data_IF_238173823706
#
_entry.id   IF_238173823706
#
_cell.length_a   1.000
_cell.length_b   1.000
_cell.length_c   1.000
_cell.angle_alpha   90.00
_cell.angle_beta   90.00
_cell.angle_gamma   90.00
#
_symmetry.space_group_name_H-M   'P 1'
#
loop_
_entity.id
_entity.type
_entity.pdbx_description
1 polymer ?
#
# COMPACT_ATOMS: atom_id res chain seq x y z
N UNK A 1 -8.36 9.72 10.93
CA UNK A 1 -9.79 10.44 11.69
C UNK A 1 -10.32 9.19 11.77
N UNK A 2 -11.16 9.01 12.92
CA UNK A 2 -12.21 7.48 13.36
C UNK A 2 -13.61 8.27 13.11
N UNK A 3 -13.88 7.72 12.55
CA UNK A 3 -15.32 8.51 11.94
C UNK A 3 -16.15 8.55 13.02
N UNK A 4 -17.11 9.23 13.99
CA UNK A 4 -18.03 9.01 14.84
C UNK A 4 -18.94 8.06 14.57
N UNK A 5 -19.44 7.38 15.40
CA UNK A 5 -20.72 6.84 14.65
C UNK A 5 -22.03 7.42 13.99
N UNK A 6 -22.67 7.22 13.24
CA UNK A 6 -23.55 7.88 12.56
C UNK A 6 -24.30 8.14 13.65
N UNK A 7 -24.27 9.41 14.61
CA UNK A 7 -25.25 10.02 15.46
C UNK A 7 -26.04 11.35 14.16
N UNK A 8 -27.52 11.48 14.97
CA UNK A 8 -28.39 12.11 14.30
C UNK A 8 -28.06 13.31 13.53
N UNK A 9 -26.76 14.25 13.97
CA UNK A 9 -26.31 14.92 13.63
C UNK A 9 -25.26 15.23 11.84
N UNK A 10 -25.32 16.73 11.31
CA UNK A 10 -24.80 16.19 10.24
C UNK A 10 -23.31 16.16 10.17
N UNK A 11 -22.68 16.22 11.33
CA UNK A 11 -21.22 16.26 10.89
C UNK A 11 -20.00 15.39 10.35
N UNK A 12 -20.77 14.20 10.47
CA UNK A 12 -20.26 12.76 9.91
C UNK A 12 -20.01 13.06 8.29
N UNK A 13 -21.47 12.97 7.81
CA UNK A 13 -21.83 14.02 6.36
C UNK A 13 -21.26 14.68 5.70
N UNK A 14 -21.00 15.98 6.56
CA UNK A 14 -20.21 16.94 5.88
C UNK A 14 -18.67 16.71 5.92
N UNK A 15 -18.28 16.05 7.31
CA UNK A 15 -16.97 15.31 7.22
C UNK A 15 -16.30 14.81 5.91
N UNK A 16 -17.30 13.37 5.74
CA UNK A 16 -16.84 12.59 4.09
C UNK A 16 -17.41 13.46 3.26
N UNK A 17 -18.28 14.66 2.70
CA UNK A 17 -18.34 15.19 1.57
C UNK A 17 -17.67 16.49 1.21
N UNK A 18 -17.15 16.61 2.16
CA UNK A 18 -15.60 17.76 2.56
C UNK A 18 -14.35 17.36 2.62
N UNK A 19 -14.58 16.22 2.29
CA UNK A 19 -13.09 15.11 2.66
C UNK A 19 -11.82 15.31 0.82
N UNK A 20 -12.55 15.31 0.36
CA UNK A 20 -11.64 15.37 -0.81
C UNK A 20 -10.65 16.87 -0.85
N UNK A 21 -11.63 18.07 -0.42
CA UNK A 21 -10.82 19.38 -0.03
C UNK A 21 -9.88 19.16 0.34
N UNK A 22 -9.70 18.44 1.51
CA UNK A 22 -8.91 18.12 2.36
C UNK A 22 -7.58 17.26 1.62
N UNK A 23 -7.96 16.43 1.13
CA UNK A 23 -7.11 15.93 0.41
C UNK A 23 -6.14 16.66 -0.61
N UNK A 24 -6.97 17.31 -1.57
CA UNK A 24 -5.96 17.75 -2.22
C UNK A 24 -5.40 19.03 -1.84
N UNK A 25 -5.72 19.84 -0.73
CA UNK A 25 -5.08 20.64 -0.31
C UNK A 25 -4.00 19.44 0.49
N UNK A 26 -3.58 18.39 1.00
CA UNK A 26 -2.71 17.72 1.00
C UNK A 26 -1.50 17.77 0.20
N UNK A 27 -2.30 17.02 -1.34
CA UNK A 27 -1.40 16.49 -2.63
C UNK A 27 -1.16 18.59 -3.05
N UNK A 28 -1.32 19.06 -2.80
CA UNK A 28 -1.07 20.76 -3.25
C UNK A 28 0.36 20.90 -2.36
N UNK A 29 0.25 20.90 -1.09
CA UNK A 29 1.27 20.50 -0.18
C UNK A 29 2.26 20.35 -0.15
N UNK A 30 2.40 19.14 -0.59
CA UNK A 30 3.22 18.12 -0.87
C UNK A 30 4.07 18.27 -2.51
N UNK A 31 3.59 18.55 -3.35
CA UNK A 31 3.92 19.31 -4.89
C UNK A 31 4.57 20.41 -4.50
N UNK A 32 3.54 21.75 -3.91
CA UNK A 32 4.69 23.08 -3.78
C UNK A 32 5.75 22.73 -2.54
N UNK A 33 6.01 21.64 -1.58
CA UNK A 33 7.21 21.42 -0.75
C UNK A 33 6.89 22.12 0.37
N UNK A 34 6.15 22.22 0.66
CA UNK A 34 5.38 22.86 1.79
C UNK A 34 6.54 22.23 3.24
N UNK A 35 6.36 20.78 2.95
CA UNK A 35 6.81 20.07 4.28
C UNK A 35 8.05 19.78 4.27
N UNK A 36 9.00 20.01 3.18
CA UNK A 36 9.97 19.62 3.48
C UNK A 36 10.80 21.51 3.31
N UNK A 37 10.24 22.26 3.61
CA UNK A 37 10.34 23.86 3.64
C UNK A 37 10.58 23.69 5.06
N UNK A 38 9.44 22.89 5.62
CA UNK A 38 9.80 22.37 7.25
C UNK A 38 10.83 21.62 7.32
N UNK A 39 11.27 21.15 6.81
CA UNK A 39 12.76 20.05 7.48
C UNK A 39 13.72 21.24 8.07
N UNK A 40 14.09 22.15 8.19
CA UNK A 40 15.02 23.45 8.44
C UNK A 40 14.50 23.58 10.35
N UNK A 41 13.34 23.07 10.18
CA UNK A 41 12.23 23.84 11.72
C UNK A 41 11.55 24.92 11.33
N UNK A 42 10.32 24.93 12.47
CA UNK A 42 9.03 25.67 12.32
C UNK A 42 9.47 27.02 11.58
N UNK A 43 8.57 27.50 10.83
CA UNK A 43 8.20 28.84 10.23
C UNK A 43 7.18 29.51 10.12
N UNK A 44 6.99 30.58 10.03
CA UNK A 44 6.02 31.57 9.94
C UNK A 44 5.25 31.93 8.74
N UNK A 45 4.08 31.47 8.10
CA UNK A 45 3.42 31.25 6.52
C UNK A 45 4.00 32.67 5.58
N UNK A 46 4.96 33.36 6.32
CA UNK A 46 5.73 34.19 5.70
C UNK A 46 7.19 33.70 4.56
N UNK A 47 7.48 33.30 6.18
CA UNK A 47 8.79 32.18 5.79
C UNK A 47 8.53 31.14 4.57
N UNK A 48 7.50 30.42 5.46
CA UNK A 48 7.00 29.38 4.03
C UNK A 48 6.85 29.74 2.94
N UNK A 49 6.27 30.96 2.91
CA UNK A 49 6.17 31.34 1.33
C UNK A 49 7.57 32.03 0.81
N UNK A 50 8.22 31.87 0.89
CA UNK A 50 9.95 32.02 0.68
C UNK A 50 10.01 31.02 0.10
N UNK A 51 10.20 30.25 1.22
CA UNK A 51 10.96 28.65 1.07
C UNK A 51 9.81 27.97 -0.13
N UNK A 52 8.78 28.03 0.35
CA UNK A 52 8.26 26.83 -0.70
C UNK A 52 7.82 27.79 -2.65
N UNK A 53 8.39 29.12 -2.51
CA UNK A 53 8.27 29.69 -3.90
C UNK A 53 6.05 29.68 -3.95
N UNK A 54 5.47 30.24 -3.08
CA UNK A 54 4.33 30.24 -3.35
C UNK A 54 3.80 31.33 -2.35
N UNK A 55 3.13 31.56 -3.27
CA UNK A 55 2.06 33.15 -2.73
C UNK A 55 2.21 32.64 -0.80
N UNK A 56 1.96 34.22 -0.19
CA UNK A 56 1.89 33.64 1.28
C UNK A 56 0.89 33.35 2.04
N UNK A 57 -0.41 34.12 1.55
CA UNK A 57 -1.94 33.89 1.19
C UNK A 57 -2.49 32.06 1.36
N UNK A 58 -1.52 31.78 -0.13
CA UNK A 58 -1.97 30.23 -0.43
C UNK A 58 -0.60 29.21 0.55
N UNK A 59 0.65 29.84 0.84
CA UNK A 59 1.13 29.42 2.03
C UNK A 59 0.13 28.98 3.66
N UNK A 60 -0.18 29.99 3.84
CA UNK A 60 -1.42 30.36 5.21
C UNK A 60 -2.48 29.10 4.83
N UNK A 61 -3.29 29.25 3.76
CA UNK A 61 -4.13 28.63 3.52
C UNK A 61 -3.98 26.71 3.66
N UNK A 62 -2.89 26.57 3.42
CA UNK A 62 -2.18 25.14 3.29
C UNK A 62 -1.75 25.11 4.21
N UNK A 63 -0.78 25.43 5.14
CA UNK A 63 -0.69 25.24 6.23
C UNK A 63 -1.36 25.32 7.62
N UNK A 64 -2.47 26.06 7.94
CA UNK A 64 -3.55 25.56 8.43
C UNK A 64 -4.41 25.13 8.68
N UNK A 65 -4.76 24.25 7.26
CA UNK A 65 -5.43 23.47 6.70
C UNK A 65 -4.77 22.01 7.41
N UNK A 66 -3.26 21.76 7.35
CA UNK A 66 -2.08 20.92 7.26
C UNK A 66 -2.36 20.72 9.17
N UNK A 67 -1.83 21.97 9.48
CA UNK A 67 -2.38 22.15 11.16
C UNK A 67 -3.50 21.39 11.60
N UNK A 68 -4.85 21.89 11.34
CA UNK A 68 -5.95 21.78 11.66
C UNK A 68 -6.36 20.13 11.34
N UNK A 69 -5.56 19.21 10.32
CA UNK A 69 -5.67 17.91 10.13
C UNK A 69 -4.58 16.80 10.89
N UNK A 70 -3.56 18.09 12.01
CA UNK A 70 -3.01 17.60 12.80
C UNK A 70 -1.94 16.89 11.84
N UNK A 71 -1.51 17.26 10.35
CA UNK A 71 0.10 17.22 9.86
C UNK A 71 1.14 17.91 10.38
N UNK A 72 1.06 18.69 10.46
CA UNK A 72 1.38 20.51 11.42
C UNK A 72 1.21 20.69 12.18
N UNK A 73 1.55 21.24 13.13
CA UNK A 73 1.62 21.96 14.42
C UNK A 73 1.41 23.30 14.12
N UNK A 74 0.97 23.96 14.80
CA UNK A 74 0.87 25.71 15.27
C UNK A 74 1.06 26.14 16.59
N UNK A 75 2.33 26.79 16.52
CA UNK A 75 2.34 27.61 17.62
C UNK A 75 2.94 29.43 17.63
N UNK A 76 2.33 30.20 18.40
CA UNK A 76 2.77 31.45 18.51
C UNK A 76 3.07 32.00 16.65
N UNK A 77 2.63 31.27 15.75
CA UNK A 77 1.84 31.70 14.79
C UNK A 77 2.99 31.38 13.79
N UNK A 78 3.77 30.49 14.01
CA UNK A 78 4.62 29.03 13.58
C UNK A 78 4.08 27.91 13.39
N UNK A 79 4.19 27.51 12.07
CA UNK A 79 3.73 25.91 11.75
C UNK A 79 5.57 25.37 11.72
N UNK A 80 5.26 23.60 12.38
CA UNK A 80 6.16 22.50 12.00
C UNK A 80 5.52 21.52 11.73
N UNK A 81 6.39 20.36 11.00
CA UNK A 81 6.32 19.11 10.56
C UNK A 81 5.58 18.66 12.04
N UNK A 82 4.85 17.94 12.11
CA UNK A 82 3.90 16.64 12.84
C UNK A 82 5.44 15.67 12.71
N UNK A 83 5.41 14.57 14.07
CA UNK A 83 6.87 13.44 13.88
C UNK A 83 6.23 12.47 12.34
N UNK A 84 5.15 12.20 11.90
CA UNK A 84 4.54 11.59 10.89
C UNK A 84 4.78 12.13 9.76
N UNK A 85 5.21 13.57 9.22
CA UNK A 85 5.00 14.37 8.21
C UNK A 85 6.78 15.03 8.15
N UNK A 86 7.32 15.04 9.56
CA UNK A 86 8.59 15.09 9.03
C UNK A 86 9.32 13.94 8.64
N UNK A 87 8.63 12.40 9.06
CA UNK A 87 9.53 10.96 8.73
C UNK A 87 9.35 11.13 7.33
N UNK A 88 7.87 11.19 6.72
CA UNK A 88 7.54 10.31 5.34
C UNK A 88 7.65 11.94 4.69
N UNK A 89 7.23 12.78 4.47
CA UNK A 89 7.01 14.05 3.49
C UNK A 89 7.94 14.86 3.52
N UNK A 90 8.72 15.01 4.78
CA UNK A 90 9.86 16.12 4.59
C UNK A 90 11.00 15.62 3.51
N UNK A 91 10.68 15.03 2.89
CA UNK A 91 11.86 14.33 1.99
C UNK A 91 13.32 13.79 2.65
N UNK A 92 13.60 13.83 3.76
CA UNK A 92 14.15 13.12 4.80
C UNK A 92 14.42 11.35 4.03
N UNK A 93 15.76 10.71 4.89
CA UNK A 93 15.80 9.33 4.34
C UNK A 93 15.68 8.28 5.76
N UNK A 94 14.48 8.45 6.66
CA UNK A 94 14.28 7.74 7.84
C UNK A 94 13.39 6.86 7.74
N UNK A 95 12.59 7.15 6.64
CA UNK A 95 11.55 6.34 6.36
C UNK A 95 10.82 6.64 4.91
N UNK A 96 10.01 5.94 4.45
CA UNK A 96 9.41 5.95 3.06
C UNK A 96 9.14 7.34 2.82
N UNK A 97 9.58 7.95 1.85
CA UNK A 97 9.21 9.52 1.24
C UNK A 97 7.88 8.34 0.54
N UNK A 98 6.80 9.39 1.06
CA UNK A 98 5.46 9.22 0.59
C UNK A 98 4.99 10.31 -0.60
N UNK A 99 5.89 11.12 -0.91
CA UNK A 99 5.67 12.18 -1.87
C UNK A 99 5.13 11.54 -3.07
N UNK A 100 6.36 10.34 -3.63
CA UNK A 100 5.57 9.55 -5.07
C UNK A 100 4.00 9.16 -5.23
N UNK A 101 3.87 8.58 -3.80
CA UNK A 101 2.61 8.41 -3.42
C UNK A 101 1.11 9.39 -3.63
N UNK A 102 1.84 10.08 -3.08
CA UNK A 102 1.05 11.53 -2.77
C UNK A 102 0.52 12.60 -4.35
N UNK A 103 1.43 12.18 -5.05
CA UNK A 103 1.58 12.29 -6.22
C UNK A 103 0.88 11.58 -7.66
N UNK A 104 0.97 10.33 -7.49
CA UNK A 104 0.00 9.16 -8.08
C UNK A 104 -1.27 9.43 -7.51
N UNK A 105 -2.02 9.51 -6.69
CA UNK A 105 -3.11 10.12 -5.89
C UNK A 105 -3.76 11.31 -6.71
N UNK A 106 -2.73 12.53 -6.52
CA UNK A 106 -3.61 13.38 -7.22
C UNK A 106 -3.58 13.44 -8.79
N UNK A 107 -2.14 12.99 -9.48
CA UNK A 107 -2.53 13.01 -11.04
C UNK A 107 -3.19 11.90 -11.74
N UNK A 108 -3.56 10.62 -11.13
CA UNK A 108 -4.49 9.59 -11.55
C UNK A 108 -4.99 9.35 -10.88
N UNK A 109 -5.10 9.26 -9.29
CA UNK A 109 -6.23 8.12 -8.72
C UNK A 109 -7.65 9.57 -8.86
N UNK A 110 -7.17 10.64 -8.09
CA UNK A 110 -8.36 11.49 -8.09
C UNK A 110 -8.97 11.98 -9.67
N UNK A 111 -8.27 12.01 -10.86
CA UNK A 111 -8.75 11.85 -12.19
C UNK A 111 -9.77 10.90 -12.10
N UNK A 112 -9.61 9.62 -12.16
CA UNK A 112 -10.62 8.54 -11.81
C UNK A 112 -11.79 8.47 -11.09
N UNK A 113 -11.48 8.99 -9.80
CA UNK A 113 -12.83 9.75 -8.89
C UNK A 113 -13.45 10.42 -9.56
N UNK A 114 -13.08 11.14 -10.53
CA UNK A 114 -14.10 11.92 -10.98
C UNK A 114 -15.17 11.54 -12.33
N UNK A 115 -15.14 10.27 -12.70
CA UNK A 115 -15.58 9.36 -13.16
C UNK A 115 -16.92 8.08 -12.42
N UNK A 116 -16.36 8.38 -10.76
CA UNK A 116 -16.97 6.84 -10.50
C UNK A 116 -18.27 7.00 -10.44
N UNK A 117 -19.15 8.04 -10.43
CA UNK A 117 -20.23 8.33 -10.86
C UNK A 117 -20.55 6.83 -12.22
N UNK A 118 -20.19 7.44 -13.09
CA UNK A 118 -20.45 6.12 -14.35
C UNK A 118 -20.24 4.72 -13.73
N UNK A 119 -18.90 4.46 -13.01
CA UNK A 119 -18.47 3.13 -12.21
C UNK A 119 -19.51 2.75 -11.48
N UNK A 120 -19.95 3.35 -11.09
CA UNK A 120 -21.36 2.73 -9.69
C UNK A 120 -22.25 2.60 -10.95
N UNK A 121 -23.04 2.45 -12.28
CA UNK A 121 -23.81 2.37 -13.03
C UNK A 121 -23.43 1.37 -13.02
N UNK A 122 -22.01 0.67 -14.25
CA UNK A 122 -21.82 -0.25 -14.57
C UNK A 122 -20.96 -1.43 -14.31
N UNK A 123 -20.60 -1.32 -12.97
CA UNK A 123 -19.51 -2.00 -12.39
C UNK A 123 -18.13 -1.73 -13.24
N UNK A 124 -17.86 -0.94 -14.44
CA UNK A 124 -16.89 -0.93 -14.73
C UNK A 124 -15.46 -0.21 -14.58
N UNK A 125 -14.72 -0.03 -15.05
CA UNK A 125 -13.04 0.45 -14.90
C UNK A 125 -13.15 2.18 -15.41
N UNK A 126 -13.06 3.33 -14.71
CA UNK A 126 -12.54 3.91 -15.84
C UNK A 126 -11.06 3.92 -16.42
N UNK A 127 -11.26 4.54 -18.03
CA UNK A 127 -10.16 4.45 -18.85
C UNK A 127 -8.65 5.00 -18.15
N UNK A 128 -7.66 3.73 -17.99
CA UNK A 128 -5.93 4.38 -17.09
C UNK A 128 -5.63 4.49 -18.77
N UNK A 129 -5.25 5.64 -18.94
CA UNK A 129 -3.93 6.13 -19.57
C UNK A 129 -2.81 6.38 -19.06
N UNK A 130 -2.11 5.85 -19.53
CA UNK A 130 -0.29 5.76 -19.11
C UNK A 130 0.49 6.46 -19.65
N UNK A 131 0.05 6.98 -21.14
CA UNK A 131 1.09 7.75 -21.74
C UNK A 131 1.92 9.07 -21.24
N UNK A 132 3.07 8.76 -21.69
CA UNK A 132 4.14 9.45 -21.22
C UNK A 132 4.99 9.20 -20.21
N UNK A 133 4.66 10.37 -19.45
CA UNK A 133 5.08 10.46 -17.73
C UNK A 133 4.38 10.09 -17.11
N UNK A 134 3.38 9.75 -17.13
CA UNK A 134 1.62 9.12 -16.49
C UNK A 134 2.37 7.78 -16.32
N UNK A 135 2.90 7.09 -17.03
CA UNK A 135 3.43 5.56 -16.52
C UNK A 135 4.38 5.99 -15.60
N UNK A 136 5.04 6.56 -15.39
CA UNK A 136 6.16 7.17 -14.11
C UNK A 136 5.50 7.32 -12.66
N UNK A 137 4.68 8.32 -13.30
CA UNK A 137 4.08 8.87 -11.54
C UNK A 137 2.84 7.52 -11.09
N UNK A 138 2.44 6.62 -12.08
CA UNK A 138 1.66 5.68 -11.68
C UNK A 138 2.65 4.35 -10.93
N UNK A 139 3.77 4.16 -11.44
CA UNK A 139 4.64 3.39 -11.10
C UNK A 139 5.61 3.62 -9.80
N UNK A 140 6.17 4.74 -10.13
CA UNK A 140 5.89 5.64 -8.62
C UNK A 140 5.35 5.68 -7.51
N UNK A 141 4.16 5.86 -7.58
CA UNK A 141 3.32 5.64 -6.40
C UNK A 141 2.68 4.16 -5.94
N UNK A 142 2.64 3.52 -6.78
CA UNK A 142 2.17 2.06 -6.71
C UNK A 142 3.50 1.75 -5.74
N UNK A 143 4.69 1.62 -6.75
CA UNK A 143 5.94 1.22 -5.95
C UNK A 143 6.02 1.60 -4.30
N UNK A 144 5.88 3.36 -3.89
CA UNK A 144 5.85 3.42 -3.29
C UNK A 144 5.11 3.26 -1.93
N UNK A 145 3.65 2.77 -2.13
CA UNK A 145 3.09 2.44 -1.47
C UNK A 145 2.73 1.18 -0.91
N UNK A 146 2.99 -0.03 -2.13
CA UNK A 146 4.12 -1.14 -1.91
C UNK A 146 5.13 -1.47 -0.47
N UNK A 147 6.38 -0.33 -0.49
CA UNK A 147 7.34 -0.39 0.14
C UNK A 147 6.92 0.16 1.36
N UNK A 148 5.88 0.79 1.73
CA UNK A 148 5.28 1.00 2.92
C UNK A 148 4.64 0.37 3.84
N UNK A 149 3.63 -0.72 2.82
CA UNK A 149 3.50 -1.85 3.43
C UNK A 149 4.29 -3.39 3.74
N UNK A 150 5.21 -3.06 2.71
CA UNK A 150 6.47 -3.70 3.01
C UNK A 150 6.88 -4.01 4.81
N UNK A 151 7.54 -2.43 4.73
CA UNK A 151 8.02 -2.28 5.85
C UNK A 151 6.68 -2.13 7.11
N UNK A 152 6.01 -1.59 6.85
CA UNK A 152 4.76 -2.15 7.85
C UNK A 152 4.54 -3.93 8.38
N UNK A 153 4.77 -4.73 7.12
CA UNK A 153 4.60 -6.20 7.63
C UNK A 153 5.97 -6.00 8.16
N UNK A 154 6.82 -5.98 7.73
CA UNK A 154 8.81 -6.42 8.77
C UNK A 154 8.79 -6.02 10.04
N UNK A 155 8.54 -4.68 9.97
CA UNK A 155 7.62 -4.04 11.39
C UNK A 155 6.45 -5.23 12.68
N UNK A 156 5.99 -6.10 12.37
CA UNK A 156 4.97 -6.79 12.58
C UNK A 156 4.47 -8.24 12.50
N UNK A 157 5.52 -8.45 11.60
CA UNK A 157 6.03 -10.03 11.62
C UNK A 157 7.19 -10.39 11.66
N UNK A 158 7.41 -11.43 13.11
CA UNK A 158 8.76 -11.70 12.94
C UNK A 158 9.40 -12.94 11.66
N UNK A 159 10.34 -12.30 10.43
CA UNK A 159 10.95 -13.46 9.94
C UNK A 159 12.01 -14.45 10.17
N UNK A 160 12.77 -13.81 11.10
CA UNK A 160 13.90 -14.28 11.92
C UNK A 160 13.48 -15.93 11.56
N UNK A 161 12.56 -16.47 11.76
CA UNK A 161 12.11 -18.25 12.32
C UNK A 161 12.15 -18.49 10.87
N UNK A 162 12.46 -17.93 9.75
CA UNK A 162 12.11 -18.94 8.33
C UNK A 162 13.69 -18.55 7.77
N UNK A 163 13.84 -19.81 6.57
CA UNK A 163 15.25 -20.07 6.42
C UNK A 163 15.26 -20.20 4.60
N UNK A 164 13.78 -20.24 3.89
CA UNK A 164 13.79 -19.97 2.53
C UNK A 164 11.56 -19.64 2.53
N UNK A 165 12.42 -18.53 1.73
CA UNK A 165 10.87 -17.50 1.97
C UNK A 165 10.59 -17.36 -0.06
N UNK A 166 9.28 -17.85 0.00
CA UNK A 166 8.96 -17.59 -1.85
C UNK A 166 8.08 -16.40 -0.89
N UNK A 167 8.38 -15.34 -2.29
CA UNK A 167 7.27 -14.23 -2.61
C UNK A 167 6.60 -14.52 -3.86
N UNK A 168 5.51 -15.02 -4.10
CA UNK A 168 4.93 -15.89 -4.78
C UNK A 168 3.89 -14.97 -5.51
N UNK A 169 4.07 -14.15 -7.01
CA UNK A 169 3.53 -13.69 -7.55
C UNK A 169 3.12 -11.98 -7.07
N UNK A 170 4.38 -11.50 -6.36
CA UNK A 170 4.44 -10.01 -6.24
C UNK A 170 4.95 -9.11 -6.88
N UNK A 171 4.34 -7.80 -7.04
CA UNK A 171 4.62 -6.97 -7.83
C UNK A 171 5.96 -6.23 -7.62
N UNK A 172 6.17 -6.41 -6.57
CA UNK A 172 7.41 -5.36 -5.76
C UNK A 172 8.23 -6.63 -5.02
N UNK A 173 9.59 -6.40 -5.38
CA UNK A 173 10.39 -7.14 -4.82
C UNK A 173 11.24 -6.60 -3.05
N UNK A 174 10.11 -5.33 -2.69
CA UNK A 174 10.10 -4.74 -0.97
C UNK A 174 9.97 -5.59 -0.41
N UNK A 175 8.81 -6.49 -0.58
CA UNK A 175 8.55 -7.60 0.46
C UNK A 175 9.74 -8.38 0.86
N UNK A 176 9.72 -8.85 -0.33
CA UNK A 176 10.99 -9.88 0.19
C UNK A 176 12.38 -8.96 0.63
N UNK A 177 12.91 -8.20 0.12
CA UNK A 177 13.46 -7.29 0.70
C UNK A 177 13.85 -7.22 1.86
N UNK A 178 12.68 -6.46 2.68
CA UNK A 178 12.47 -5.84 4.15
C UNK A 178 12.26 -7.53 4.58
N UNK A 179 12.00 -8.26 4.75
CA UNK A 179 11.97 -9.75 5.34
C UNK A 179 13.42 -10.65 5.44
N UNK A 180 14.37 -10.21 3.89
CA UNK A 180 15.70 -10.74 4.08
C UNK A 180 16.85 -9.74 4.78
N UNK A 181 16.29 -8.50 5.07
CA UNK A 181 16.82 -7.69 6.13
C UNK A 181 16.62 -7.87 7.59
N UNK A 182 15.62 -8.22 7.78
CA UNK A 182 15.25 -8.67 9.22
C UNK A 182 15.97 -10.31 9.20
N UNK A 183 15.84 -11.21 8.11
CA UNK A 183 16.52 -12.85 8.87
C UNK A 183 17.43 -12.96 7.81
N UNK A 184 18.08 -12.70 8.44
CA UNK A 184 19.80 -12.32 8.28
C UNK A 184 20.78 -13.28 7.15
N UNK A 185 20.27 -14.88 7.78
CA UNK A 185 20.21 -16.03 7.14
C UNK A 185 19.40 -17.04 6.20
N UNK A 186 18.08 -16.00 6.07
CA UNK A 186 17.38 -16.68 5.56
C UNK A 186 17.59 -16.16 3.45
N UNK A 187 17.19 -17.06 2.64
CA UNK A 187 17.10 -17.33 1.45
C UNK A 187 15.93 -16.94 0.53
N UNK A 188 15.82 -15.90 -0.34
CA UNK A 188 14.40 -15.67 -0.97
C UNK A 188 14.41 -16.52 -2.31
N UNK A 189 13.31 -16.56 -2.63
CA UNK A 189 12.86 -16.50 -3.94
C UNK A 189 11.31 -15.65 -4.39
N UNK A 190 12.30 -14.70 -5.42
CA UNK A 190 10.61 -14.06 -6.09
C UNK A 190 10.27 -14.61 -7.44
N UNK A 191 8.89 -15.01 -7.86
CA UNK A 191 8.28 -15.32 -8.43
C UNK A 191 7.37 -14.35 -8.74
N UNK A 192 7.55 -14.27 -9.99
CA UNK A 192 6.41 -12.80 -10.60
C UNK A 192 6.13 -13.22 -12.23
N UNK A 193 4.96 -13.05 -13.00
CA UNK A 193 4.91 -13.16 -14.31
C UNK A 193 5.02 -11.57 -15.06
N UNK A 194 5.39 -11.49 -16.45
CA UNK A 194 5.59 -10.29 -17.00
C UNK A 194 6.77 -8.96 -17.14
N UNK A 195 6.53 -8.48 -17.71
CA UNK A 195 8.04 -6.91 -17.91
C UNK A 195 8.35 -6.68 -16.92
N UNK A 196 7.61 -6.56 -15.36
CA UNK A 196 7.99 -6.29 -14.18
C UNK A 196 8.72 -6.50 -13.29
N UNK A 197 9.20 -7.74 -14.05
CA UNK A 197 10.51 -8.78 -13.05
C UNK A 197 11.46 -8.00 -13.38
N UNK A 198 12.17 -7.54 -13.91
CA UNK A 198 13.66 -6.43 -14.26
C UNK A 198 13.16 -5.24 -12.86
N UNK A 199 11.92 -4.58 -12.99
CA UNK A 199 11.64 -4.01 -11.52
C UNK A 199 12.02 -4.34 -10.02
N UNK A 200 11.44 -5.43 -9.78
CA UNK A 200 11.89 -6.37 -8.80
C UNK A 200 13.37 -6.43 -8.70
N UNK A 201 13.79 -7.12 -9.89
CA UNK A 201 14.95 -7.36 -9.83
C UNK A 201 15.89 -5.91 -8.88
N UNK A 202 16.08 -4.79 -9.84
CA UNK A 202 16.51 -3.94 -9.47
C UNK A 202 16.19 -3.20 -7.83
N UNK A 203 15.39 -3.73 -7.44
CA UNK A 203 14.80 -3.21 -5.91
C UNK A 203 15.54 -4.09 -4.91
N UNK A 204 15.74 -5.39 -5.56
CA UNK A 204 16.18 -6.43 -4.40
C UNK A 204 17.43 -5.97 -4.44
N UNK A 205 18.27 -5.63 -5.72
CA UNK A 205 19.89 -5.45 -5.78
C UNK A 205 20.05 -4.17 -5.02
N UNK A 206 18.96 -2.88 -5.52
CA UNK A 206 19.43 -1.44 -4.77
C UNK A 206 19.56 -2.02 -3.07
N UNK A 207 18.67 -2.84 -3.01
CA UNK A 207 17.95 -3.31 -1.24
C UNK A 207 19.16 -4.13 -0.46
N UNK A 208 20.29 -4.26 -1.25
CA UNK A 208 21.00 -5.02 -0.95
C UNK A 208 21.59 -6.62 -0.23
N UNK A 209 20.38 -7.36 -0.95
CA UNK A 209 19.97 -8.36 -0.57
C UNK A 209 19.86 -9.62 -1.70
N UNK A 210 20.58 -9.29 -3.15
CA UNK A 210 20.91 -9.41 -4.59
C UNK A 210 21.40 -11.44 -4.13
N UNK A 211 22.40 -11.17 -3.15
CA UNK A 211 23.27 -12.69 -3.44
C UNK A 211 22.46 -14.03 -2.47
N UNK A 212 20.99 -13.59 -1.87
CA UNK A 212 20.30 -14.58 -1.21
C UNK A 212 18.88 -14.73 -2.05
N UNK A 213 19.15 -14.13 -3.69
CA UNK A 213 17.78 -14.19 -3.80
C UNK A 213 18.31 -14.54 -5.36
N UNK A 214 17.00 -15.81 -5.47
CA UNK A 214 16.35 -16.11 -7.14
C UNK A 214 15.30 -15.40 -7.30
N UNK A 215 15.31 -15.20 -9.13
CA UNK A 215 14.60 -14.47 -9.33
C UNK A 215 13.87 -15.32 -10.65
N UNK A 216 12.66 -15.92 -10.15
CA UNK A 216 11.58 -16.64 -11.23
C UNK A 216 10.99 -15.75 -12.46
N UNK A 217 10.89 -15.63 -13.36
CA UNK A 217 10.01 -15.35 -14.26
C UNK A 217 9.48 -16.37 -14.54
N UNK A 218 8.08 -16.72 -14.08
CA UNK A 218 7.00 -17.43 -14.52
C UNK A 218 5.69 -16.86 -14.36
N UNK A 219 4.71 -17.19 -14.90
CA UNK A 219 3.11 -16.76 -14.43
C UNK A 219 2.89 -17.58 -13.72
N UNK A 220 2.30 -17.32 -12.17
CA UNK A 220 1.63 -18.09 -11.07
C UNK A 220 0.79 -18.89 -11.11
N UNK A 221 0.06 -18.57 -12.03
CA UNK A 221 -1.23 -19.65 -12.64
C UNK A 221 -0.60 -21.07 -13.13
N UNK A 222 0.65 -20.71 -14.01
CA UNK A 222 0.37 -22.01 -15.24
C UNK A 222 2.05 -22.22 -14.95
N UNK A 223 3.46 -21.40 -14.42
CA UNK A 223 4.44 -21.65 -14.67
C UNK A 223 5.01 -22.78 -13.75
N UNK A 224 6.27 -23.01 -13.69
CA UNK A 224 6.88 -23.67 -12.91
C UNK A 224 7.11 -23.50 -11.59
N UNK A 225 7.01 -23.41 -10.30
CA UNK A 225 7.07 -23.45 -9.02
C UNK A 225 7.87 -23.92 -8.30
N UNK A 226 9.62 -23.33 -7.54
CA UNK A 226 10.53 -24.52 -7.28
C UNK A 226 9.57 -24.82 -5.51
N UNK A 227 10.15 -25.91 -4.44
CA UNK A 227 9.32 -26.15 -4.19
C UNK A 227 10.53 -26.26 -2.33
N UNK A 228 9.82 -26.51 -1.42
CA UNK A 228 10.26 -26.60 0.39
C UNK A 228 10.40 -25.22 0.66
N UNK A 229 9.94 -24.72 0.30
CA UNK A 229 9.87 -23.03 1.55
C UNK A 229 9.02 -23.10 2.67
N UNK A 230 9.71 -22.36 3.60
CA UNK A 230 8.95 -22.30 4.89
C UNK A 230 8.44 -21.15 5.38
N UNK A 231 8.39 -20.12 4.44
CA UNK A 231 7.54 -19.06 4.54
C UNK A 231 7.11 -18.92 2.99
N UNK A 232 5.66 -18.63 2.42
CA UNK A 232 5.21 -18.08 1.21
C UNK A 232 4.45 -17.07 1.65
N UNK A 233 4.88 -15.70 1.03
CA UNK A 233 4.21 -14.60 0.90
C UNK A 233 3.18 -14.70 -0.29
N UNK A 234 1.97 -13.99 -0.36
CA UNK A 234 0.96 -13.82 -1.01
C UNK A 234 0.69 -12.60 -0.97
N UNK A 235 1.44 -11.28 -1.22
CA UNK A 235 1.05 -10.03 -0.83
C UNK A 235 0.93 -8.90 -2.44
N UNK A 236 -0.21 -8.81 -1.75
CA UNK A 236 -1.32 -8.00 -3.22
C UNK A 236 -2.00 -8.68 -4.13
N UNK A 237 -1.70 -9.72 -3.70
CA UNK A 237 -2.50 -10.58 -4.98
C UNK A 237 -4.00 -11.31 -5.46
N UNK A 238 -4.42 -11.19 -4.80
CA UNK A 238 -5.87 -11.88 -4.44
C UNK A 238 -6.77 -11.19 -5.03
N UNK A 239 -6.94 -9.71 -5.11
CA UNK A 239 -7.45 -8.59 -5.69
C UNK A 239 -7.16 -8.89 -7.36
N UNK A 240 -6.09 -9.07 -7.95
CA UNK A 240 -5.99 -8.76 -9.09
C UNK A 240 -6.68 -10.28 -9.78
N UNK A 241 -6.78 -11.15 -9.40
CA UNK A 241 -7.47 -12.60 -10.04
C UNK A 241 -9.04 -12.96 -9.51
N UNK A 242 -9.40 -13.46 -11.20
CA UNK A 242 -10.96 -14.05 -9.83
C UNK A 242 -11.00 -15.76 -8.91
N UNK A 243 -12.38 -15.69 -8.18
CA UNK A 243 -12.06 -16.43 -7.54
C UNK A 243 -11.44 -17.99 -8.13
N UNK A 244 -11.28 -18.37 -9.39
CA UNK A 244 -10.94 -19.71 -9.87
C UNK A 244 -9.56 -19.49 -10.17
N UNK A 245 -9.16 -18.70 -10.73
CA UNK A 245 -7.88 -18.43 -10.21
C UNK A 245 -6.82 -18.25 -8.88
N UNK A 246 -7.59 -17.22 -7.89
CA UNK A 246 -7.40 -17.54 -6.41
C UNK A 246 -7.03 -18.91 -5.92
N UNK A 247 -8.22 -19.58 -5.98
CA UNK A 247 -7.97 -20.86 -5.73
C UNK A 247 -6.65 -22.00 -6.18
N UNK A 248 -6.31 -21.65 -7.71
CA UNK A 248 -5.68 -22.19 -8.12
C UNK A 248 -4.12 -21.59 -7.87
N UNK A 249 -4.07 -20.30 -7.34
CA UNK A 249 -2.70 -19.79 -6.63
C UNK A 249 -2.59 -20.32 -5.51
N UNK A 250 -3.20 -20.09 -4.08
CA UNK A 250 -3.49 -20.70 -3.32
C UNK A 250 -2.70 -22.13 -2.90
N UNK A 251 -3.49 -23.49 -3.94
CA UNK A 251 -3.10 -24.31 -3.97
C UNK A 251 -1.71 -24.69 -5.03
N UNK A 252 -1.27 -23.81 -5.56
CA UNK A 252 0.01 -23.78 -6.31
C UNK A 252 1.24 -23.44 -5.13
N UNK A 253 0.35 -22.29 -4.01
CA UNK A 253 1.60 -21.62 -3.15
C UNK A 253 1.74 -22.68 -2.17
N UNK A 254 0.56 -23.80 -1.50
CA UNK A 254 0.41 -24.76 -0.75
C UNK A 254 1.42 -25.92 -1.15
N UNK A 255 1.60 -26.06 -2.97
CA UNK A 255 2.57 -27.45 -3.34
C UNK A 255 4.08 -26.89 -3.02
N UNK A 256 3.98 -25.43 -3.00
CA UNK A 256 6.02 -25.02 -3.21
C UNK A 256 6.08 -24.89 -1.81
N UNK A 257 5.23 -24.85 -0.55
CA UNK A 257 5.33 -24.49 0.98
C UNK A 257 5.76 -26.14 1.71
N UNK A 258 7.02 -26.42 2.09
CA UNK A 258 7.51 -27.21 2.90
C UNK A 258 6.14 -27.61 4.13
N UNK A 259 5.98 -29.03 4.84
CA UNK A 259 5.20 -29.52 5.63
C UNK A 259 5.79 -28.37 6.76
N UNK A 260 4.47 -27.97 7.56
CA UNK A 260 4.40 -26.84 8.49
C UNK A 260 5.37 -25.32 8.33
N UNK A 261 4.97 -25.29 6.77
CA UNK A 261 4.95 -24.11 6.76
C UNK A 261 4.60 -22.80 7.02
N UNK A 262 4.83 -21.90 7.37
CA UNK A 262 3.68 -20.43 7.43
C UNK A 262 3.49 -19.96 5.68
N UNK A 263 2.26 -19.46 5.65
CA UNK A 263 2.00 -18.56 4.50
C UNK A 263 1.39 -16.91 5.60
N UNK A 264 1.96 -16.46 4.28
CA UNK A 264 1.39 -14.56 4.87
C UNK A 264 0.44 -14.09 3.54
N UNK A 265 -0.85 -13.79 3.58
CA UNK A 265 -0.98 -13.46 2.71
C UNK A 265 -1.62 -12.23 3.15
N UNK A 266 -0.98 -10.86 2.38
CA UNK A 266 -1.56 -9.62 2.39
C UNK A 266 -2.46 -8.77 1.31
N UNK A 267 -3.63 -8.35 1.68
CA UNK A 267 -4.22 -7.68 0.97
C UNK A 267 -5.73 -6.96 1.66
N UNK A 268 -6.29 -5.97 1.26
CA UNK A 268 -7.31 -5.83 1.20
C UNK A 268 -8.28 -6.70 1.41
N UNK A 269 -9.56 -6.95 2.63
CA UNK A 269 -10.45 -7.71 2.59
C UNK A 269 -12.05 -7.76 2.41
N UNK A 270 -13.20 -7.49 2.05
CA UNK A 270 -14.06 -6.65 2.66
C UNK A 270 -14.55 -7.87 4.09
N UNK A 271 -15.47 -7.26 5.07
CA UNK A 271 -15.40 -8.42 6.37
C UNK A 271 -16.72 -8.72 6.06
N UNK A 272 -16.74 -9.74 6.31
CA UNK A 272 -18.94 -10.75 6.52
C UNK A 272 -19.68 -10.08 7.72
N UNK A 273 -18.53 -9.51 8.16
CA UNK A 273 -19.50 -8.85 9.72
C UNK A 273 -20.05 -7.72 9.35
N UNK A 274 -20.83 -7.08 10.28
CA UNK A 274 -21.65 -5.97 10.04
C UNK A 274 -20.90 -4.48 9.89
N UNK A 275 -19.79 -4.76 10.45
CA UNK A 275 -19.23 -3.90 10.46
C UNK A 275 -17.65 -3.45 9.48
N UNK A 276 -17.82 -3.17 8.16
CA UNK A 276 -16.67 -2.83 7.45
C UNK A 276 -15.57 -2.14 8.19
N UNK A 277 -14.30 -2.58 8.15
CA UNK A 277 -13.42 -1.59 8.09
C UNK A 277 -13.34 -0.62 7.00
N UNK A 278 -13.63 0.45 7.07
CA UNK A 278 -13.12 1.65 6.34
C UNK A 278 -12.08 1.83 5.77
N UNK A 279 -10.89 1.20 6.00
CA UNK A 279 -9.92 1.57 4.50
C UNK A 279 -10.29 0.53 3.50
N UNK A 280 -10.72 -0.47 3.88
CA UNK A 280 -10.37 -1.87 2.86
C UNK A 280 -12.09 -1.68 1.94
N UNK A 281 -12.65 -0.81 2.53
CA UNK A 281 -14.09 -0.52 1.69
C UNK A 281 -13.93 0.39 0.93
N UNK A 282 -13.20 1.62 1.22
CA UNK A 282 -12.71 2.66 0.56
C UNK A 282 -11.50 2.45 -0.50
N UNK A 283 -10.90 1.35 -0.36
CA UNK A 283 -9.76 0.26 -1.51
C UNK A 283 -10.42 -0.51 -2.65
N UNK A 284 -11.53 -0.88 -2.13
CA UNK A 284 -12.47 -1.57 -3.00
C UNK A 284 -12.97 -0.86 -4.05
N UNK A 285 -13.30 0.73 -3.55
CA UNK A 285 -13.53 1.45 -4.77
C UNK A 285 -12.63 2.07 -5.37
N UNK A 286 -11.41 1.99 -5.27
CA UNK A 286 -10.41 2.49 -6.10
C UNK A 286 -10.12 1.68 -7.06
N UNK A 287 -9.63 0.10 -5.97
CA UNK A 287 -9.73 -0.89 -7.34
C UNK A 287 -10.79 -1.20 -8.34
N UNK A 288 -11.87 -0.85 -7.89
CA UNK A 288 -13.02 -0.64 -8.82
C UNK A 288 -13.07 0.11 -10.15
N UNK A 289 -12.49 1.67 -9.72
CA UNK A 289 -12.57 2.48 -10.86
C UNK A 289 -11.07 2.48 -11.51
N UNK A 290 -10.06 2.10 -10.87
CA UNK A 290 -8.95 1.90 -11.93
C UNK A 290 -8.46 1.15 -12.43
N UNK A 291 -8.91 -0.16 -11.51
CA UNK A 291 -8.61 -1.17 -13.02
C UNK A 291 -9.86 -2.54 -12.66
N UNK A 292 -11.10 -2.04 -12.07
CA UNK A 292 -11.74 -3.18 -12.35
C UNK A 292 -11.58 -4.23 -11.40
N UNK A 293 -10.84 -4.30 -10.52
CA UNK A 293 -10.53 -5.62 -10.03
C UNK A 293 -11.23 -5.88 -8.44
N UNK A 294 -11.06 -6.61 -7.72
CA UNK A 294 -11.99 -6.74 -6.78
C UNK A 294 -11.15 -7.01 -5.47
N UNK A 295 -11.91 -6.68 -4.55
CA UNK A 295 -11.54 -7.04 -2.50
C UNK A 295 -12.68 -7.95 -2.86
N UNK A 296 -12.13 -9.23 -1.97
CA UNK A 296 -12.63 -10.26 -1.54
C UNK A 296 -12.73 -10.30 0.10
N UNK A 297 -14.15 -10.77 0.40
CA UNK A 297 -15.14 -11.26 1.36
C UNK A 297 -13.79 -11.97 2.28
N UNK A 298 -13.44 -11.85 3.04
CA UNK A 298 -12.33 -12.65 4.14
C UNK A 298 -12.65 -13.83 4.07
N UNK A 299 -13.71 -14.29 4.69
CA UNK A 299 -14.24 -15.93 4.57
C UNK A 299 -14.16 -16.05 3.04
N UNK A 300 -14.10 -15.97 2.35
CA UNK A 300 -13.87 -16.39 0.83
C UNK A 300 -12.55 -16.63 0.76
N UNK A 301 -11.83 -15.78 1.15
CA UNK A 301 -10.13 -16.43 0.69
C UNK A 301 -9.56 -17.37 2.05
N UNK A 302 -9.87 -17.41 3.24
CA UNK A 302 -10.16 -18.18 4.46
C UNK A 302 -10.69 -19.54 3.94
N UNK A 303 -11.83 -19.62 3.26
CA UNK A 303 -12.59 -21.12 2.50
C UNK A 303 -11.62 -21.58 1.78
N UNK A 304 -11.15 -20.31 0.45
CA UNK A 304 -10.13 -20.92 -0.44
C UNK A 304 -8.75 -21.33 0.56
N UNK A 305 -8.16 -21.15 1.28
CA UNK A 305 -6.58 -21.25 2.23
C UNK A 305 -7.32 -22.45 2.61
N UNK A 306 -7.94 -23.09 3.56
CA UNK A 306 -8.23 -24.16 4.02
C UNK A 306 -9.18 -25.52 3.25
N UNK A 307 -9.46 -25.05 1.42
CA UNK A 307 -9.75 -25.83 0.80
C UNK A 307 -8.16 -26.32 -0.08
N UNK A 308 -7.23 -25.70 0.52
CA UNK A 308 -5.72 -26.03 -0.27
C UNK A 308 -5.02 -26.41 0.64
N UNK A 309 -5.25 -26.92 2.09
CA UNK A 309 -4.66 -27.52 2.79
C UNK A 309 -3.64 -26.60 3.69
N UNK A 310 -4.58 -25.26 3.69
CA UNK A 310 -4.02 -24.15 4.40
C UNK A 310 -4.74 -24.09 5.73
N UNK A 311 -4.34 -24.30 7.01
CA UNK A 311 -5.44 -23.82 8.12
C UNK A 311 -4.90 -21.66 8.28
N UNK A 312 -5.61 -21.42 8.23
CA UNK A 312 -5.76 -20.02 8.71
C UNK A 312 -5.65 -19.53 10.13
N UNK A 313 -5.13 -19.06 10.59
CA UNK A 313 -4.99 -19.45 12.12
C UNK A 313 -5.08 -17.85 12.61
N UNK A 314 -4.84 -16.91 11.96
CA UNK A 314 -4.86 -15.70 12.38
C UNK A 314 -5.40 -14.16 10.77
N UNK A 315 -6.14 -13.43 11.73
CA UNK A 315 -5.82 -12.11 10.74
C UNK A 315 -5.73 -10.77 11.62
N UNK A 316 -4.28 -10.22 11.01
CA UNK A 316 -3.89 -9.00 11.97
C UNK A 316 -4.20 -7.93 10.92
N UNK A 317 -4.37 -6.41 11.45
CA UNK A 317 -4.40 -5.07 11.07
C UNK A 317 -3.39 -4.59 11.02
N UNK A 318 -2.42 -4.24 10.23
CA UNK A 318 -0.74 -3.70 10.13
C UNK A 318 -1.77 -1.71 10.32
N UNK A 319 -0.52 -1.48 10.60
CA UNK A 319 -0.75 0.26 10.64
C UNK A 319 -0.95 1.22 9.35
N UNK A 320 -2.37 1.79 9.19
CA UNK A 320 -2.75 2.16 7.56
C UNK A 320 -2.24 1.73 6.84
N UNK A 321 -2.24 0.28 6.81
CA UNK A 321 -2.10 -0.59 6.01
C UNK A 321 -3.40 -1.62 5.57
N UNK A 322 -2.95 -3.04 4.26
CA UNK A 322 -3.77 -3.69 4.56
C UNK A 322 -3.69 -4.53 5.67
N UNK A 323 -4.87 -6.10 5.70
CA UNK A 323 -4.38 -6.66 6.53
C UNK A 323 -3.68 -7.88 5.78
N UNK A 324 -3.16 -8.68 7.09
CA UNK A 324 -2.60 -9.98 6.85
C UNK A 324 -3.26 -11.14 7.59
N UNK A 325 -3.77 -12.43 6.52
CA UNK A 325 -4.09 -13.42 6.85
C UNK A 325 -3.01 -14.32 6.97
N UNK A 326 -2.73 -14.65 8.14
CA UNK A 326 -1.63 -15.97 8.65
C UNK A 326 -1.97 -17.38 8.27
N UNK A 327 -1.43 -18.06 7.70
CA UNK A 327 -1.95 -19.65 7.64
C UNK A 327 -1.20 -20.52 7.62
N UNK A 328 -1.31 -22.10 8.38
CA UNK A 328 -0.30 -23.35 8.65
C UNK A 328 -0.69 -23.91 7.62
N UNK A 329 0.67 -24.85 7.27
CA UNK A 329 0.62 -25.75 6.03
C UNK A 329 0.08 -27.19 6.81
N UNK A 330 -1.06 -27.91 6.67
CA UNK A 330 -1.43 -28.80 7.01
C UNK A 330 -1.28 -30.17 6.20
#
# INVERSE_FOLDING_TARGET
MSHPAPGTDPSAILGVATGYMAAKQLFAASEAGLFAALAGGPATASELAERAGIPERTARILADTMAGLGLLTREDGRYANSPATSAYLAGGTQETDLRPFLAFLDAISYGHWLGFGDTTRTAEPQKLDLAGDRMQTFLGGVMTYNALHAKMLADNFDFTRFSRILDFGGLSGSFLAEALRSAENAHGTFLSGGELVEFARKVLEDAGVGDRIDVVQTDPLTGEVPEGFDLVLLEHVVHRFDAEQNKAIVERARRAAAPGATLVLLDFFLDSNPEQRVLDAVHAGEYLVIDGTVVYPEDEVRGWLSAAGWEPVETRELPGSPRIIIAEAR
#
